data_IF_342321455042
#
_entry.id   IF_342321455042
#
_cell.length_a   1.000
_cell.length_b   1.000
_cell.length_c   1.000
_cell.angle_alpha   90.00
_cell.angle_beta   90.00
_cell.angle_gamma   90.00
#
_symmetry.space_group_name_H-M   'P 1'
#
loop_
_entity.id
_entity.type
_entity.pdbx_description
1 polymer ?
#
# COMPACT_ATOMS: atom_id res chain seq x y z
N UNK A 1 -1.81 -41.97 4.27
CA UNK A 1 -2.46 -40.99 2.83
C UNK A 1 -3.49 -40.06 3.69
N UNK A 2 -3.63 -39.62 5.10
CA UNK A 2 -4.43 -38.69 5.08
C UNK A 2 -3.50 -37.56 5.74
N UNK A 3 -2.30 -37.88 6.33
CA UNK A 3 -1.74 -36.10 6.59
C UNK A 3 -1.35 -35.69 5.84
N UNK A 4 -0.93 -35.70 4.33
CA UNK A 4 -0.22 -35.20 3.37
C UNK A 4 -1.81 -34.58 2.88
N UNK A 5 -2.91 -34.85 2.51
CA UNK A 5 -3.88 -34.54 2.18
C UNK A 5 -3.95 -33.22 3.17
N UNK A 6 -4.27 -33.27 4.38
CA UNK A 6 -4.14 -32.27 5.56
C UNK A 6 -3.08 -31.25 5.07
N UNK A 7 -1.93 -31.63 5.11
CA UNK A 7 -0.62 -30.78 4.47
C UNK A 7 -1.03 -29.45 3.57
N UNK A 8 -1.45 -30.35 2.86
CA UNK A 8 -1.44 -29.63 1.45
C UNK A 8 -3.03 -28.35 1.93
N UNK A 9 -4.07 -29.10 2.09
CA UNK A 9 -5.23 -28.55 2.59
C UNK A 9 -4.89 -27.09 3.55
N UNK A 10 -3.94 -27.18 4.52
CA UNK A 10 -3.17 -26.02 5.13
C UNK A 10 -2.47 -25.48 4.80
N UNK A 11 -1.55 -25.53 3.62
CA UNK A 11 -0.84 -25.26 2.96
C UNK A 11 -1.58 -24.28 2.05
N UNK A 12 -2.93 -24.59 1.44
CA UNK A 12 -3.79 -23.82 0.55
C UNK A 12 -4.83 -22.62 1.04
N UNK A 13 -4.74 -22.88 2.67
CA UNK A 13 -5.60 -21.41 3.75
C UNK A 13 -3.96 -21.06 3.73
N UNK A 14 -3.17 -21.36 4.28
CA UNK A 14 -2.00 -20.23 4.50
C UNK A 14 -1.43 -19.77 3.03
N UNK A 15 -1.85 -20.30 2.08
CA UNK A 15 -1.49 -19.30 0.62
C UNK A 15 -2.99 -18.27 0.33
N UNK A 16 -3.70 -18.86 0.57
CA UNK A 16 -5.12 -17.47 0.41
C UNK A 16 -4.82 -16.42 1.62
N UNK A 17 -4.57 -17.01 2.90
CA UNK A 17 -4.20 -15.80 4.28
C UNK A 17 -3.06 -15.24 3.87
N UNK A 18 -2.16 -15.53 2.80
CA UNK A 18 -1.12 -14.63 2.61
C UNK A 18 -1.37 -13.51 1.43
N UNK A 19 -1.85 -13.57 0.39
CA UNK A 19 -2.52 -12.77 -0.09
C UNK A 19 -3.37 -11.39 0.30
N UNK A 20 -3.78 -11.75 1.54
CA UNK A 20 -4.73 -10.79 2.19
C UNK A 20 -4.06 -9.33 2.99
N UNK A 21 -2.99 -9.11 2.84
CA UNK A 21 -2.19 -7.77 3.58
C UNK A 21 -2.01 -6.91 2.70
N UNK A 22 -2.82 -6.45 1.99
CA UNK A 22 -2.47 -4.97 1.04
C UNK A 22 -2.87 -4.02 1.92
N UNK A 23 -2.43 -3.21 2.61
CA UNK A 23 -2.70 -2.22 3.23
C UNK A 23 -3.22 -1.30 2.49
N UNK A 24 -4.44 -0.62 2.84
CA UNK A 24 -5.11 0.39 2.25
C UNK A 24 -4.57 1.64 2.04
N UNK A 25 -4.40 2.37 1.05
CA UNK A 25 -3.59 3.67 1.21
C UNK A 25 -4.79 4.69 1.04
N UNK A 26 -4.58 5.82 2.04
CA UNK A 26 -5.60 6.85 2.11
C UNK A 26 -5.22 7.71 0.77
N UNK A 27 -6.38 8.31 -0.28
CA UNK A 27 -6.25 9.28 -0.83
C UNK A 27 -6.66 10.35 -0.19
N UNK A 28 -6.19 11.84 -0.78
CA UNK A 28 -6.50 12.88 -0.53
C UNK A 28 -7.44 13.72 -1.55
N UNK A 29 -8.41 14.55 -1.01
CA UNK A 29 -9.44 15.87 -1.84
C UNK A 29 -8.59 16.30 -2.33
N UNK A 30 -8.40 17.15 -3.55
CA UNK A 30 -7.75 18.26 -4.31
C UNK A 30 -8.73 19.50 -3.64
N UNK A 31 -10.10 19.65 -3.32
CA UNK A 31 -10.49 20.38 -2.98
C UNK A 31 -11.56 20.30 -1.11
N UNK A 32 -10.58 19.83 -0.14
CA UNK A 32 -11.00 19.40 0.77
C UNK A 32 -12.20 20.30 1.58
N UNK A 33 -13.46 21.26 2.22
CA UNK A 33 -13.64 22.22 2.97
C UNK A 33 -13.11 21.96 4.40
N UNK A 34 -13.57 21.34 4.85
CA UNK A 34 -13.00 21.33 6.54
C UNK A 34 -12.53 19.88 6.80
N UNK A 35 -11.41 19.56 8.24
CA UNK A 35 -10.46 18.05 7.81
C UNK A 35 -10.88 18.19 9.61
N UNK A 36 -10.93 16.94 10.09
CA UNK A 36 -10.83 16.10 11.45
C UNK A 36 -10.08 14.97 11.27
N UNK A 37 -9.41 14.76 12.85
CA UNK A 37 -8.56 13.91 13.28
C UNK A 37 -9.34 12.83 13.61
N UNK A 38 -9.56 11.86 13.24
CA UNK A 38 -10.05 10.17 13.58
C UNK A 38 -8.89 9.34 13.68
N UNK A 39 -8.84 8.78 15.76
CA UNK A 39 -8.07 7.86 15.77
C UNK A 39 -8.58 6.85 15.87
N UNK A 40 -8.32 5.84 15.30
CA UNK A 40 -8.70 4.46 15.13
C UNK A 40 -7.44 3.72 14.87
N UNK A 41 -7.78 1.90 15.12
CA UNK A 41 -6.74 0.94 15.04
C UNK A 41 -5.87 0.47 13.89
N UNK A 42 -6.64 1.17 12.84
CA UNK A 42 -6.63 0.95 11.64
C UNK A 42 -4.88 2.33 11.47
N UNK A 43 -5.39 3.11 12.26
CA UNK A 43 -4.52 4.15 11.85
C UNK A 43 -4.84 5.56 12.16
N UNK A 44 -3.99 6.63 12.24
CA UNK A 44 -4.69 8.11 12.36
C UNK A 44 -4.60 8.94 11.19
N UNK A 45 -5.92 9.32 11.10
CA UNK A 45 -6.04 9.68 9.57
C UNK A 45 -7.25 11.00 9.65
N UNK A 46 -6.75 12.01 8.72
CA UNK A 46 -8.26 13.02 8.28
C UNK A 46 -8.75 12.91 7.91
N UNK A 47 -10.33 13.05 7.80
CA UNK A 47 -11.34 12.80 7.26
C UNK A 47 -11.74 14.00 6.58
N UNK A 48 -12.47 14.69 5.96
CA UNK A 48 -12.71 15.62 5.46
C UNK A 48 -13.97 16.24 5.09
N UNK A 49 -14.62 17.29 5.15
CA UNK A 49 -16.35 17.07 4.89
C UNK A 49 -16.20 18.12 3.64
N UNK A 50 -16.99 18.32 2.70
CA UNK A 50 -17.32 19.04 1.56
C UNK A 50 -17.55 20.54 2.26
N UNK A 51 -17.45 21.66 1.58
CA UNK A 51 -18.37 22.69 1.69
C UNK A 51 -19.75 22.98 1.27
N UNK A 52 -20.71 23.64 2.26
CA UNK A 52 -21.83 23.67 1.39
C UNK A 52 -21.89 23.85 -0.25
N UNK A 53 -22.92 23.12 -1.23
CA UNK A 53 -22.86 22.77 -1.89
C UNK A 53 -21.82 22.58 -2.82
N UNK A 54 -20.91 22.05 -2.47
CA UNK A 54 -19.94 22.02 -3.27
C UNK A 54 -19.23 20.53 -3.40
N UNK A 55 -18.98 19.88 -4.27
CA UNK A 55 -18.55 19.09 -3.97
C UNK A 55 -16.95 18.57 -3.77
N UNK A 56 -16.40 17.66 -3.53
CA UNK A 56 -14.57 17.08 -3.13
C UNK A 56 -14.46 15.96 -4.43
N UNK A 57 -13.20 16.92 -5.04
CA UNK A 57 -12.74 16.34 -6.19
C UNK A 57 -11.42 14.88 -5.22
N UNK A 58 -11.90 14.29 -6.63
CA UNK A 58 -10.19 12.97 -6.27
C UNK A 58 -9.82 12.61 -7.15
N UNK A 59 -8.66 12.39 -7.48
CA UNK A 59 -7.99 12.09 -8.63
C UNK A 59 -7.96 10.66 -8.39
N UNK A 60 -8.42 9.56 -9.39
CA UNK A 60 -8.52 8.06 -9.61
C UNK A 60 -7.91 7.35 -10.39
N UNK A 61 -7.02 8.45 -11.11
CA UNK A 61 -5.74 7.38 -11.78
C UNK A 61 -5.37 5.97 -11.91
N UNK A 62 -5.58 5.16 -12.78
CA UNK A 62 -5.38 3.63 -12.38
C UNK A 62 -5.94 3.59 -11.06
N UNK A 63 -6.97 3.79 -10.85
CA UNK A 63 -7.63 3.07 -9.20
C UNK A 63 -9.13 2.46 -10.19
N UNK A 64 -9.56 1.11 -9.57
CA UNK A 64 -10.47 0.54 -10.26
C UNK A 64 -11.70 0.24 -9.18
N UNK A 65 -10.97 0.32 -7.87
CA UNK A 65 -12.30 0.43 -6.95
C UNK A 65 -11.79 1.77 -5.45
N UNK A 66 -12.43 2.75 -4.92
CA UNK A 66 -12.42 2.98 -3.91
C UNK A 66 -13.35 2.40 -2.59
N UNK A 67 -12.78 2.80 -1.36
CA UNK A 67 -13.04 2.24 -0.30
C UNK A 67 -13.84 3.57 0.54
N UNK A 68 -14.99 4.42 0.58
CA UNK A 68 -15.39 5.04 1.26
C UNK A 68 -15.98 5.22 2.43
N UNK A 69 -14.83 5.79 3.72
CA UNK A 69 -15.40 5.30 4.72
C UNK A 69 -15.44 6.80 5.51
N UNK A 70 -16.55 6.86 6.38
CA UNK A 70 -17.40 7.73 6.94
C UNK A 70 -17.35 7.84 8.35
N UNK A 71 -17.57 8.95 9.07
CA UNK A 71 -18.14 9.07 10.27
C UNK A 71 -18.73 10.48 10.42
N UNK A 72 -20.07 10.37 11.42
CA UNK A 72 -20.33 12.20 11.43
C UNK A 72 -20.03 12.18 13.34
N UNK A 73 -20.43 13.70 13.43
CA UNK A 73 -19.99 14.32 15.00
C UNK A 73 -21.30 14.28 15.88
N UNK A 74 -22.50 14.20 14.81
CA UNK A 74 -23.76 14.22 15.60
C UNK A 74 -24.76 13.17 14.71
N UNK A 75 -25.84 12.90 15.36
CA UNK A 75 -26.93 11.59 14.74
C UNK A 75 -27.43 12.09 13.90
N UNK A 76 -27.58 11.47 12.37
CA UNK A 76 -28.30 12.14 11.48
C UNK A 76 -29.13 10.46 11.22
N UNK A 77 -30.33 11.19 10.90
CA UNK A 77 -32.01 10.03 10.55
C UNK A 77 -31.60 9.60 9.44
N UNK A 78 -31.02 10.16 8.18
CA UNK A 78 -31.05 9.52 6.39
C UNK A 78 -29.37 10.01 6.08
N UNK A 79 -28.38 9.73 6.39
CA UNK A 79 -26.63 10.07 6.16
C UNK A 79 -26.90 9.33 4.99
N UNK A 80 -26.57 9.74 3.94
CA UNK A 80 -26.24 9.41 2.41
C UNK A 80 -25.01 10.83 1.86
N UNK A 81 -24.55 9.73 1.30
CA UNK A 81 -23.46 10.65 0.19
C UNK A 81 -23.82 10.20 -1.76
N UNK A 82 -23.10 11.09 -2.33
CA UNK A 82 -23.83 10.94 -3.39
C UNK A 82 -22.29 11.53 -4.26
N UNK A 83 -22.03 9.95 -4.90
CA UNK A 83 -20.96 10.03 -5.95
C UNK A 83 -21.05 10.55 -7.09
N UNK A 84 -20.38 11.08 -7.79
CA UNK A 84 -20.46 11.86 -9.55
C UNK A 84 -19.62 11.14 -9.83
N UNK A 85 -19.56 10.29 -10.98
CA UNK A 85 -18.55 9.77 -12.09
C UNK A 85 -19.36 10.08 -13.37
N UNK A 86 -18.81 10.77 -14.60
CA UNK A 86 -18.82 11.21 -15.76
C UNK A 86 -20.58 11.50 -15.95
N UNK A 87 -20.10 12.52 -14.93
CA UNK A 87 -22.29 13.14 -14.85
C UNK A 87 -22.97 12.56 -14.59
N UNK A 88 -22.61 11.04 -14.25
CA UNK A 88 -23.89 10.26 -13.68
C UNK A 88 -23.39 10.71 -11.90
N UNK A 89 -24.68 10.61 -11.45
CA UNK A 89 -24.61 10.33 -9.53
C UNK A 89 -25.56 9.48 -9.39
N UNK A 90 -24.60 8.66 -8.12
CA UNK A 90 -24.76 7.85 -7.72
C UNK A 90 -25.13 7.89 -6.22
N UNK A 91 -26.45 7.81 -5.66
CA UNK A 91 -26.44 8.16 -4.35
C UNK A 91 -26.30 6.80 -3.42
N UNK A 92 -25.24 6.86 -2.03
CA UNK A 92 -25.11 5.33 -0.95
C UNK A 92 -26.04 5.94 0.32
N UNK A 93 -26.63 4.99 0.63
CA UNK A 93 -27.07 5.59 1.84
C UNK A 93 -26.46 5.02 2.81
N UNK A 94 -26.04 5.14 4.00
CA UNK A 94 -25.13 4.77 4.86
C UNK A 94 -25.53 4.27 6.10
N UNK A 95 -24.73 3.22 6.73
CA UNK A 95 -25.70 2.83 7.69
C UNK A 95 -24.78 2.51 8.83
N UNK A 96 -25.48 2.80 10.06
CA UNK A 96 -24.30 3.08 11.34
C UNK A 96 -23.84 1.80 11.61
N UNK A 97 -22.65 1.64 11.97
CA UNK A 97 -21.28 0.49 12.32
C UNK A 97 -21.69 0.36 13.60
N UNK A 98 -20.98 1.45 14.58
CA UNK A 98 -20.66 1.74 15.40
C UNK A 98 -20.42 3.06 15.73
N UNK A 99 -20.04 3.11 17.58
CA UNK A 99 -19.82 4.61 18.07
C UNK A 99 -18.54 4.39 18.74
N UNK A 100 -17.77 5.61 18.44
CA UNK A 100 -16.42 6.19 19.28
C UNK A 100 -16.03 6.91 19.31
N UNK A 101 -15.79 7.43 20.58
CA UNK A 101 -15.54 8.43 21.66
C UNK A 101 -16.75 9.74 21.27
N UNK A 102 -18.13 9.66 20.80
CA UNK A 102 -18.92 10.35 20.38
C UNK A 102 -19.13 10.77 19.16
N UNK A 103 -18.40 9.85 18.41
CA UNK A 103 -18.34 9.79 16.71
C UNK A 103 -19.04 8.75 16.42
N UNK A 104 -20.36 9.12 15.23
CA UNK A 104 -21.19 8.15 14.70
C UNK A 104 -20.40 7.02 13.10
N UNK A 105 -19.53 6.03 13.49
CA UNK A 105 -18.63 5.30 12.23
C UNK A 105 -19.86 5.28 11.63
N UNK A 106 -19.99 5.01 10.11
CA UNK A 106 -20.59 4.84 9.13
C UNK A 106 -20.16 3.26 8.31
N UNK A 107 -20.31 2.35 8.10
CA UNK A 107 -20.18 1.21 6.80
C UNK A 107 -19.52 1.95 5.80
N UNK A 108 -18.18 1.21 5.69
CA UNK A 108 -17.43 1.26 3.81
C UNK A 108 -18.28 1.62 3.03
N UNK A 109 -18.62 2.27 2.24
CA UNK A 109 -18.93 1.91 0.72
C UNK A 109 -17.79 2.23 -0.37
N UNK A 110 -18.16 0.98 -1.01
CA UNK A 110 -17.61 0.49 -2.34
C UNK A 110 -17.96 1.28 -3.67
N UNK A 111 -17.24 2.08 -3.70
CA UNK A 111 -17.41 2.80 -5.16
C UNK A 111 -16.78 2.06 -6.44
N UNK A 112 -17.31 1.43 -7.26
CA UNK A 112 -16.32 1.25 -8.60
C UNK A 112 -16.02 2.28 -9.61
N UNK A 113 -14.94 2.37 -9.83
CA UNK A 113 -13.79 3.06 -10.83
C UNK A 113 -14.39 2.46 -12.18
N UNK A 114 -15.10 3.25 -13.55
CA UNK A 114 -14.75 3.08 -15.13
C UNK A 114 -13.30 2.94 -15.39
N UNK A 115 -13.07 2.25 -15.86
CA UNK A 115 -11.53 2.10 -16.77
C UNK A 115 -11.51 3.62 -17.67
N UNK A 116 -10.23 4.40 -17.01
CA UNK A 116 -10.00 5.95 -17.91
C UNK A 116 -10.90 7.29 -17.06
N UNK A 117 -11.36 6.60 -16.26
CA UNK A 117 -11.49 8.34 -15.08
C UNK A 117 -10.86 8.48 -14.71
N UNK A 118 -10.50 9.87 -14.56
CA UNK A 118 -9.30 10.24 -13.65
C UNK A 118 -9.97 11.29 -12.65
N UNK A 119 -11.05 11.78 -12.77
CA UNK A 119 -11.39 12.62 -11.65
C UNK A 119 -13.32 11.83 -11.65
N UNK A 120 -13.56 11.48 -9.47
CA UNK A 120 -14.77 11.66 -9.65
C UNK A 120 -14.79 12.62 -8.38
N UNK A 121 -15.93 12.93 -8.18
CA UNK A 121 -16.17 13.90 -7.36
C UNK A 121 -17.55 13.18 -5.89
N UNK A 122 -17.14 13.68 -4.54
CA UNK A 122 -18.17 13.51 -3.68
C UNK A 122 -19.05 14.33 -2.77
N UNK A 123 -20.10 14.51 -3.16
CA UNK A 123 -20.60 15.18 -2.70
C UNK A 123 -22.03 14.87 -1.55
N UNK A 124 -21.70 15.97 -0.44
CA UNK A 124 -22.41 15.76 0.95
C UNK A 124 -23.18 16.45 1.36
N UNK A 125 -24.39 16.75 1.68
CA UNK A 125 -25.16 17.90 2.58
C UNK A 125 -24.98 17.86 3.66
N UNK A 126 -25.11 16.33 4.48
CA UNK A 126 -24.76 16.96 5.80
C UNK A 126 -23.69 17.61 6.49
N UNK A 127 -23.53 18.56 7.03
CA UNK A 127 -22.52 18.99 7.41
C UNK A 127 -21.53 18.47 8.97
N UNK A 128 -22.53 17.41 9.54
CA UNK A 128 -21.59 16.52 10.41
C UNK A 128 -21.07 15.61 9.64
N UNK A 129 -21.36 15.06 8.20
CA UNK A 129 -20.52 14.25 8.48
C UNK A 129 -19.27 14.22 7.39
N UNK A 130 -17.98 13.71 7.72
CA UNK A 130 -16.70 13.25 7.54
C UNK A 130 -16.62 11.87 6.59
N UNK A 131 -15.44 12.04 5.77
CA UNK A 131 -14.87 11.04 4.63
C UNK A 131 -13.80 10.84 4.57
N UNK A 132 -12.88 9.85 3.66
CA UNK A 132 -12.15 9.43 3.30
C UNK A 132 -11.80 8.53 2.82
N UNK A 133 -11.47 8.96 1.66
CA UNK A 133 -11.00 7.49 0.86
C UNK A 133 -10.26 6.37 0.48
N UNK A 134 -10.24 5.42 0.71
CA UNK A 134 -9.20 4.62 0.56
C UNK A 134 -9.28 3.46 -0.84
N UNK A 135 -7.87 3.61 -0.72
CA UNK A 135 -7.74 2.45 -2.08
C UNK A 135 -6.30 1.08 -2.25
N UNK A 136 -7.09 0.23 -1.95
CA UNK A 136 -6.34 -1.28 -1.43
C UNK A 136 -5.18 -1.70 -3.54
N UNK A 137 -4.22 -1.27 -3.17
CA UNK A 137 -3.63 -1.90 -4.03
C UNK A 137 -3.64 -3.42 -4.76
N UNK A 138 -3.47 -3.90 -5.47
CA UNK A 138 -3.96 -5.00 -5.47
C UNK A 138 -2.32 -5.65 -5.43
N UNK A 139 -2.52 -6.84 -4.77
CA UNK A 139 -1.73 -7.82 -4.50
C UNK A 139 -0.04 -7.61 -5.32
N UNK A 140 0.76 -6.83 -5.31
CA UNK A 140 1.97 -6.79 -6.30
C UNK A 140 3.00 -8.12 -5.73
N UNK A 141 2.73 -8.62 -7.28
CA UNK A 141 3.28 -10.07 -7.56
C UNK A 141 4.30 -10.16 -6.85
N UNK A 142 4.13 -10.55 -5.71
CA UNK A 142 5.76 -10.98 -5.24
C UNK A 142 6.86 -11.45 -6.37
N UNK A 143 7.83 -10.16 -6.31
CA UNK A 143 8.96 -10.38 -7.02
C UNK A 143 9.40 -11.69 -6.75
N UNK A 144 9.73 -12.68 -7.58
CA UNK A 144 10.32 -13.96 -7.19
C UNK A 144 11.11 -13.70 -6.26
N UNK A 145 11.66 -14.34 -5.22
CA UNK A 145 12.67 -14.00 -3.85
C UNK A 145 13.77 -13.98 -4.90
N UNK A 146 14.16 -13.04 -5.17
CA UNK A 146 15.95 -12.65 -6.27
C UNK A 146 16.56 -13.77 -5.54
N UNK A 147 16.85 -14.50 -6.65
CA UNK A 147 17.61 -15.73 -6.26
C UNK A 147 19.01 -15.04 -5.78
N UNK A 148 19.26 -15.41 -4.54
CA UNK A 148 20.28 -14.56 -3.62
C UNK A 148 21.13 -14.24 -4.08
N UNK A 149 21.28 -12.53 -4.98
CA UNK A 149 22.40 -11.98 -5.16
C UNK A 149 23.38 -12.58 -5.53
N UNK A 150 23.72 -13.76 -6.53
CA UNK A 150 24.87 -14.47 -6.45
C UNK A 150 26.12 -13.72 -6.41
N UNK A 151 26.75 -13.57 -4.94
CA UNK A 151 28.08 -13.12 -5.18
C UNK A 151 29.01 -13.72 -6.13
N UNK A 152 29.54 -12.62 -7.17
CA UNK A 152 30.36 -13.44 -8.22
C UNK A 152 31.19 -13.52 -7.61
N UNK A 153 31.55 -15.31 -7.90
CA UNK A 153 32.44 -16.44 -7.65
C UNK A 153 34.06 -15.69 -7.21
N UNK A 154 34.21 -14.70 -7.82
CA UNK A 154 35.25 -14.07 -7.18
C UNK A 154 35.29 -12.52 -7.38
N UNK A 155 35.57 -11.62 -6.15
CA UNK A 155 35.49 -10.13 -6.21
C UNK A 155 36.86 -9.74 -5.60
N UNK A 156 37.34 -8.83 -6.34
CA UNK A 156 38.40 -8.45 -5.99
C UNK A 156 38.63 -6.18 -5.50
N UNK A 157 38.56 -6.12 -4.40
CA UNK A 157 38.72 -4.58 -4.12
C UNK A 157 40.13 -4.57 -3.62
N UNK A 158 40.59 -3.23 -4.18
CA UNK A 158 41.50 -2.52 -4.08
C UNK A 158 41.90 -0.80 -3.55
N UNK A 159 42.37 -0.99 -2.55
CA UNK A 159 41.83 0.32 -2.11
C UNK A 159 43.17 0.41 -1.12
N UNK A 160 43.76 1.58 -1.02
CA UNK A 160 44.85 2.12 -0.05
C UNK A 160 46.09 1.08 0.29
N UNK A 161 46.40 0.46 -1.21
CA UNK A 161 47.46 -0.39 -0.65
C UNK A 161 47.17 -2.16 -0.25
N UNK A 162 46.08 -1.82 0.24
CA UNK A 162 45.14 -3.16 0.87
C UNK A 162 44.36 -4.13 -0.67
N UNK A 163 44.67 -5.61 -0.63
CA UNK A 163 43.78 -6.13 -2.04
C UNK A 163 42.73 -7.00 -0.87
N UNK A 164 41.57 -7.16 -0.76
CA UNK A 164 40.56 -8.29 -0.55
C UNK A 164 40.24 -8.34 -1.49
N UNK A 165 40.17 -10.56 -1.32
CA UNK A 165 40.21 -11.03 -2.64
C UNK A 165 38.99 -11.96 -2.09
N UNK A 166 37.59 -12.19 -2.03
CA UNK A 166 36.39 -12.71 -1.76
C UNK A 166 36.21 -13.85 -2.77
N UNK A 167 36.35 -14.95 -2.06
CA UNK A 167 36.16 -16.31 -3.43
C UNK A 167 34.45 -16.61 -2.43
N UNK A 168 33.64 -17.44 -2.79
CA UNK A 168 32.24 -18.47 -2.39
C UNK A 168 32.31 -17.92 -0.77
N UNK A 169 32.32 -16.67 -0.27
CA UNK A 169 32.38 -16.64 1.28
C UNK A 169 33.38 -16.62 1.96
N UNK A 170 34.66 -16.98 1.75
CA UNK A 170 35.78 -16.71 2.32
C UNK A 170 36.36 -15.46 1.35
N UNK A 171 36.71 -14.86 2.44
CA UNK A 171 38.01 -13.41 2.42
C UNK A 171 39.37 -13.47 2.31
N UNK A 172 40.18 -13.51 1.63
CA UNK A 172 42.07 -13.42 2.40
C UNK A 172 42.21 -11.53 1.55
N UNK A 173 43.06 -10.60 2.86
CA UNK A 173 43.50 -9.66 2.52
C UNK A 173 44.88 -9.70 2.48
N UNK A 174 45.50 -9.25 1.23
CA UNK A 174 47.02 -8.93 0.46
C UNK A 174 47.48 -7.34 0.65
N UNK A 175 48.77 -7.44 1.24
CA UNK A 175 49.08 -6.27 1.74
C UNK A 175 50.10 -5.67 0.70
N UNK A 176 50.10 -4.40 -0.01
CA UNK A 176 51.54 -4.34 -1.16
C UNK A 176 51.55 -3.05 -0.07
N UNK A 177 53.35 -3.10 -0.01
CA UNK A 177 54.43 -2.00 0.39
C UNK A 177 54.78 -1.21 -1.12
N UNK A 178 54.55 -1.93 -1.85
CA UNK A 178 54.68 -0.98 -3.51
C UNK A 178 53.56 -1.30 -4.46
N UNK A 179 52.52 0.01 -3.99
CA UNK A 179 51.31 0.00 -4.77
C UNK A 179 51.26 0.23 -6.38
N UNK A 180 52.42 0.97 -6.84
CA UNK A 180 52.63 1.01 -8.16
C UNK A 180 53.05 0.00 -9.15
N UNK A 181 53.19 -1.10 -8.04
CA UNK A 181 53.83 -2.12 -9.23
C UNK A 181 52.51 -3.27 -10.17
N UNK A 182 52.45 -3.42 -10.97
CA UNK A 182 51.20 -4.57 -10.89
C UNK A 182 51.05 -5.76 -10.42
N UNK A 183 50.04 -6.05 -9.47
CA UNK A 183 49.92 -7.35 -9.31
C UNK A 183 49.18 -8.13 -10.08
N UNK A 184 49.59 -9.58 -10.45
CA UNK A 184 48.96 -10.71 -11.78
C UNK A 184 48.51 -11.72 -10.26
N UNK A 185 46.88 -12.18 -10.64
CA UNK A 185 46.05 -13.10 -10.02
C UNK A 185 45.93 -14.20 -11.40
N UNK A 186 46.00 -15.33 -10.70
CA UNK A 186 46.36 -16.59 -11.46
C UNK A 186 45.64 -17.37 -10.33
N UNK A 187 44.02 -17.80 -11.72
CA UNK A 187 42.82 -18.45 -11.15
C UNK A 187 43.33 -19.71 -11.65
N UNK A 188 43.59 -20.91 -11.12
CA UNK A 188 43.76 -22.16 -11.57
C UNK A 188 42.69 -22.91 -11.25
N UNK A 189 41.82 -22.66 -11.93
CA UNK A 189 40.21 -23.35 -12.28
C UNK A 189 40.62 -24.81 -12.67
N UNK A 190 41.30 -25.86 -12.17
CA UNK A 190 41.25 -26.78 -12.77
C UNK A 190 39.84 -27.80 -12.54
N UNK A 191 38.89 -27.15 -13.72
CA UNK A 191 37.71 -27.68 -13.94
C UNK A 191 38.14 -28.68 -14.72
#
# INVERSE_FOLDING_TARGET
MQYKKIIIVMALMLAVLAGLQAKPKALAFDNPGNSRLLKNDDGNFYYYRSLPEKSMKLNVTDISEIELRSFAIEPLKKPQVISIIDKKQTTHALTLKDRLEGYYLYESVSIPIPEGTKEIQILCYDRSLYFRAFWTPPPKPKAKPATAKQLPNLHVNAHSGILTMTRNGNSSDYYSFTPDQPLRFTLNNKR
#
